data_IF_779456365778
#
_entry.id   IF_779456365778
#
_cell.length_a   1.000
_cell.length_b   1.000
_cell.length_c   1.000
_cell.angle_alpha   90.00
_cell.angle_beta   90.00
_cell.angle_gamma   90.00
#
_symmetry.space_group_name_H-M   'P 1'
#
loop_
_entity.id
_entity.type
_entity.pdbx_description
1 polymer ?
#
# COMPACT_ATOMS: atom_id res chain seq x y z
N UNK A 1 7.21 5.71 -17.19
CA UNK A 1 7.51 4.96 -15.92
C UNK A 1 7.29 5.57 -14.20
N UNK A 2 7.03 6.59 -13.87
CA UNK A 2 6.82 7.35 -12.85
C UNK A 2 5.70 7.23 -11.95
N UNK A 3 4.57 7.03 -13.02
CA UNK A 3 3.36 7.51 -12.49
C UNK A 3 2.34 6.24 -11.68
N UNK A 4 3.14 4.59 -11.66
CA UNK A 4 2.65 3.70 -10.88
C UNK A 4 2.95 3.74 -9.53
N UNK A 5 4.19 4.47 -9.46
CA UNK A 5 5.30 4.21 -8.02
C UNK A 5 5.31 4.81 -7.32
N UNK A 6 3.89 5.58 -6.89
CA UNK A 6 3.48 6.56 -5.84
C UNK A 6 2.45 6.72 -5.25
N UNK A 7 1.53 5.51 -5.32
CA UNK A 7 0.22 5.27 -5.14
C UNK A 7 0.09 4.21 -3.79
N UNK A 8 0.27 3.24 -3.94
CA UNK A 8 0.31 1.87 -2.98
C UNK A 8 1.04 1.79 -1.50
N UNK A 9 2.21 2.56 -1.50
CA UNK A 9 2.90 3.31 -0.82
C UNK A 9 2.79 3.96 -0.25
N UNK A 10 2.11 5.26 -1.21
CA UNK A 10 0.94 6.45 -0.45
C UNK A 10 0.09 5.94 0.56
N UNK A 11 -0.97 5.43 -0.30
CA UNK A 11 -1.59 5.06 1.19
C UNK A 11 -1.23 4.02 2.10
N UNK A 12 -0.33 3.06 2.05
CA UNK A 12 0.13 2.61 3.39
C UNK A 12 0.74 3.44 4.05
N UNK A 13 1.50 4.51 4.07
CA UNK A 13 2.46 5.71 4.52
C UNK A 13 1.40 6.39 5.26
N UNK A 14 0.35 6.59 4.34
CA UNK A 14 -1.00 8.20 4.74
C UNK A 14 -1.90 7.01 6.04
N UNK A 15 -2.17 6.05 5.90
CA UNK A 15 -2.66 4.68 6.98
C UNK A 15 -2.25 4.78 8.31
N UNK A 16 -0.67 4.57 7.81
CA UNK A 16 0.39 4.23 8.95
C UNK A 16 0.25 5.40 10.04
N UNK A 17 0.58 7.23 8.94
CA UNK A 17 0.52 8.27 9.98
C UNK A 17 -0.49 8.77 10.57
N UNK A 18 -1.52 8.27 9.97
CA UNK A 18 -2.97 8.31 9.82
C UNK A 18 -3.27 7.68 11.82
N UNK A 19 -3.01 6.22 11.83
CA UNK A 19 -2.96 5.67 13.36
C UNK A 19 -1.88 6.46 14.08
N UNK A 20 -1.17 6.83 14.16
CA UNK A 20 -0.28 7.83 14.88
C UNK A 20 -0.84 8.72 15.33
N UNK A 21 -1.53 9.40 14.66
CA UNK A 21 -2.09 10.81 15.18
C UNK A 21 -3.48 10.56 15.74
N UNK A 22 -3.98 9.21 15.83
CA UNK A 22 -5.55 9.12 16.53
C UNK A 22 -5.47 9.66 17.63
N UNK A 23 -4.17 8.87 18.83
CA UNK A 23 -4.63 9.93 20.39
C UNK A 23 -4.55 11.27 20.44
N UNK A 24 -3.59 11.57 19.22
CA UNK A 24 -3.50 13.12 19.53
C UNK A 24 -5.09 14.13 18.92
N UNK A 25 -5.63 13.72 18.22
CA UNK A 25 -7.27 13.74 17.28
C UNK A 25 -8.24 13.41 18.65
N UNK A 26 -7.80 12.52 19.87
CA UNK A 26 -9.06 12.19 21.05
C UNK A 26 -8.12 13.32 22.07
N UNK A 27 -7.24 13.84 22.26
CA UNK A 27 -6.68 14.75 22.74
C UNK A 27 -7.29 15.93 22.42
N UNK A 28 -7.48 16.56 21.00
CA UNK A 28 -7.75 17.39 20.64
C UNK A 28 -9.59 17.34 20.96
N UNK A 29 -10.18 16.73 20.72
CA UNK A 29 -11.52 16.38 20.74
C UNK A 29 -12.14 16.67 22.76
N UNK A 30 -11.37 15.68 23.28
CA UNK A 30 -11.20 16.17 24.89
C UNK A 30 -11.13 17.83 25.27
N UNK A 31 -10.12 18.34 24.58
CA UNK A 31 -9.55 19.77 25.11
C UNK A 31 -10.98 20.70 24.85
N UNK A 32 -11.06 20.42 23.70
CA UNK A 32 -12.34 21.33 22.81
C UNK A 32 -13.41 21.38 23.81
N UNK A 33 -14.08 19.96 24.17
CA UNK A 33 -14.89 19.81 25.11
C UNK A 33 -15.09 20.14 25.93
N UNK A 34 -13.75 20.39 26.76
CA UNK A 34 -13.90 21.03 27.94
C UNK A 34 -13.65 22.70 28.26
N UNK A 35 -13.71 22.70 26.99
CA UNK A 35 -13.24 24.10 26.77
C UNK A 35 -14.97 25.09 26.98
N UNK A 36 -14.68 26.29 27.71
CA UNK A 36 -16.07 27.10 28.34
C UNK A 36 -16.36 28.12 27.14
N UNK A 37 -15.91 27.96 25.77
CA UNK A 37 -16.30 28.64 24.94
C UNK A 37 -17.17 27.80 23.83
N UNK A 38 -18.48 28.43 23.36
CA UNK A 38 -19.55 27.59 22.72
C UNK A 38 -19.09 27.34 21.30
N UNK A 39 -18.02 28.19 20.89
CA UNK A 39 -17.66 28.07 19.72
C UNK A 39 -16.72 26.48 19.92
N UNK A 40 -15.79 26.67 20.65
CA UNK A 40 -14.57 25.73 20.53
C UNK A 40 -16.22 23.96 20.77
N UNK A 41 -17.05 24.37 21.36
CA UNK A 41 -17.85 22.77 21.77
C UNK A 41 -18.44 22.53 20.38
N UNK A 42 -18.86 23.52 19.15
CA UNK A 42 -19.67 23.07 17.91
C UNK A 42 -17.95 22.53 17.37
N UNK A 43 -16.91 23.14 17.19
CA UNK A 43 -15.67 22.34 16.57
C UNK A 43 -15.76 21.38 17.26
N UNK A 44 -15.85 20.83 18.47
CA UNK A 44 -15.70 19.78 18.90
C UNK A 44 -16.77 18.71 18.17
N UNK A 45 -17.71 19.18 17.94
CA UNK A 45 -19.47 18.60 17.28
C UNK A 45 -19.13 17.85 15.75
N UNK A 46 -18.43 19.24 15.61
CA UNK A 46 -17.72 18.76 13.75
C UNK A 46 -16.32 18.44 13.06
N UNK A 47 -15.95 18.37 14.28
CA UNK A 47 -14.83 17.10 14.22
C UNK A 47 -14.87 16.01 14.70
N UNK A 48 -15.59 15.13 15.99
CA UNK A 48 -16.22 14.08 16.29
C UNK A 48 -17.19 13.40 14.67
N UNK A 49 -18.20 14.54 13.67
CA UNK A 49 -18.09 14.19 12.74
C UNK A 49 -17.88 14.12 11.81
N UNK A 50 -16.89 14.29 11.37
CA UNK A 50 -15.25 13.46 10.36
C UNK A 50 -14.52 12.84 10.96
N UNK A 51 -14.96 12.26 12.03
CA UNK A 51 -13.83 11.65 12.34
C UNK A 51 -13.91 10.27 12.67
N UNK A 52 -13.36 9.30 12.21
CA UNK A 52 -13.16 8.11 11.86
C UNK A 52 -14.26 7.38 13.25
N UNK A 53 -14.81 6.30 12.65
CA UNK A 53 -15.64 5.60 14.16
C UNK A 53 -14.70 4.66 14.46
N UNK A 54 -14.62 3.71 15.71
CA UNK A 54 -14.26 2.77 16.19
C UNK A 54 -14.16 1.56 15.11
N UNK A 55 -14.91 1.38 14.74
CA UNK A 55 -14.89 -0.05 13.32
C UNK A 55 -13.99 0.78 12.29
N UNK A 56 -14.13 1.46 11.63
CA UNK A 56 -13.45 2.30 10.75
C UNK A 56 -11.59 2.30 10.95
N UNK A 57 -11.37 2.80 12.48
CA UNK A 57 -10.12 2.81 12.86
C UNK A 57 -9.41 1.05 12.92
N UNK A 58 -10.20 0.32 13.36
CA UNK A 58 -9.94 -1.73 13.34
C UNK A 58 -10.28 -1.82 11.89
N UNK A 59 -10.59 -1.36 10.91
CA UNK A 59 -10.65 -1.79 9.67
C UNK A 59 -9.47 -1.34 9.28
N UNK A 60 -9.28 -0.04 9.33
CA UNK A 60 -7.70 0.33 9.03
C UNK A 60 -6.52 0.08 9.36
N UNK A 61 -6.66 -0.86 10.85
CA UNK A 61 -5.74 -1.59 11.17
C UNK A 61 -5.46 -2.71 10.62
N UNK A 62 -5.93 -3.21 10.16
CA UNK A 62 -6.09 -4.70 9.68
C UNK A 62 -5.51 -4.73 8.22
N UNK A 63 -6.24 -3.43 7.58
CA UNK A 63 -5.67 -3.50 6.51
C UNK A 63 -4.42 -3.07 6.42
N UNK A 64 -3.59 -2.39 7.14
CA UNK A 64 -2.00 -1.70 7.75
C UNK A 64 -1.62 -3.64 7.47
N UNK A 65 -2.08 -4.62 8.36
CA UNK A 65 -1.33 -5.35 8.70
C UNK A 65 -1.56 -6.38 7.21
N UNK A 66 -2.21 -6.94 6.57
CA UNK A 66 -2.55 -6.81 5.06
C UNK A 66 -1.69 -5.76 4.11
N UNK A 67 -1.29 -4.45 4.15
CA UNK A 67 -0.38 -3.93 3.11
C UNK A 67 1.07 -4.04 3.48
N UNK A 68 1.26 -4.26 5.22
CA UNK A 68 2.80 -4.80 5.54
C UNK A 68 3.23 -5.26 4.64
N UNK A 69 3.06 -6.16 4.67
CA UNK A 69 4.00 -7.39 3.40
C UNK A 69 4.23 -6.88 2.49
N UNK A 70 3.32 -6.62 1.65
CA UNK A 70 3.33 -6.04 0.05
C UNK A 70 4.11 -4.40 0.01
N UNK A 71 4.13 -3.75 1.17
CA UNK A 71 4.55 -2.54 1.16
C UNK A 71 6.44 -2.88 1.33
N UNK A 72 6.26 -3.65 2.28
CA UNK A 72 7.62 -4.21 2.13
C UNK A 72 8.65 -4.95 0.93
N UNK A 73 7.51 -5.72 0.13
CA UNK A 73 8.44 -6.44 -0.47
C UNK A 73 8.59 -5.31 -2.02
N UNK A 74 7.64 -5.01 -2.32
CA UNK A 74 7.68 -3.07 -3.00
C UNK A 74 9.04 -2.72 -2.84
N UNK A 75 9.29 -2.04 -1.77
CA UNK A 75 10.08 -1.35 -1.21
C UNK A 75 11.95 -2.41 -0.93
N UNK A 76 11.97 -3.62 -1.21
CA UNK A 76 12.97 -4.61 -1.40
C UNK A 76 13.17 -4.57 -3.02
N UNK A 77 11.80 -4.72 -3.62
CA UNK A 77 12.29 -4.98 -5.50
C UNK A 77 12.68 -3.33 -5.76
N UNK A 78 12.27 -2.06 -5.66
CA UNK A 78 12.71 -0.94 -5.62
C UNK A 78 14.30 -0.61 -5.44
N UNK A 79 14.97 -1.19 -4.23
CA UNK A 79 15.84 -1.15 -3.92
C UNK A 79 16.99 -2.07 -4.52
N UNK A 80 16.48 -3.08 -5.39
CA UNK A 80 17.34 -3.04 -6.70
C UNK A 80 17.29 -3.56 -7.94
N UNK A 81 19.05 -2.82 -8.32
CA UNK A 81 19.27 -2.53 -9.39
C UNK A 81 18.66 -4.16 -10.51
N UNK A 82 19.13 -5.06 -9.66
CA UNK A 82 18.93 -6.49 -10.63
C UNK A 82 18.06 -7.45 -9.50
N UNK A 83 17.13 -6.94 -9.63
CA UNK A 83 15.88 -8.48 -9.38
C UNK A 83 15.82 -9.11 -10.24
N UNK A 84 16.08 -10.44 -9.57
CA UNK A 84 16.47 -11.93 -10.71
C UNK A 84 15.13 -12.57 -10.09
N UNK A 85 14.61 -13.30 -10.75
CA UNK A 85 13.13 -14.18 -10.78
C UNK A 85 13.48 -15.37 -9.62
N UNK A 86 15.18 -15.40 -9.03
CA UNK A 86 15.42 -16.53 -8.22
C UNK A 86 15.46 -15.61 -6.95
N UNK A 87 15.79 -14.33 -6.81
CA UNK A 87 15.12 -13.03 -5.56
C UNK A 87 13.84 -12.81 -5.41
N UNK A 88 12.45 -12.43 -6.55
CA UNK A 88 11.95 -11.93 -6.02
C UNK A 88 10.89 -13.66 -6.08
N UNK A 89 11.47 -14.25 -6.56
CA UNK A 89 10.08 -15.82 -6.10
C UNK A 89 9.94 -16.27 -5.05
N UNK A 90 10.89 -16.43 -4.05
CA UNK A 90 10.46 -16.67 -2.42
C UNK A 90 10.21 -15.65 -1.41
N UNK A 91 9.94 -14.30 -1.85
CA UNK A 91 9.02 -13.42 -1.66
C UNK A 91 7.57 -13.49 -1.82
N UNK A 92 7.37 -13.81 -3.32
CA UNK A 92 5.94 -13.93 -3.85
C UNK A 92 5.48 -15.27 -3.62
N UNK A 93 5.84 -16.26 -3.00
CA UNK A 93 6.18 -17.59 -2.49
C UNK A 93 5.20 -17.15 -1.01
N UNK A 94 6.01 -16.33 -0.28
CA UNK A 94 5.81 -16.05 1.45
C UNK A 94 4.63 -15.48 0.88
N UNK A 95 4.56 -14.16 0.46
CA UNK A 95 3.21 -13.55 0.23
C UNK A 95 1.68 -14.63 0.12
N UNK A 96 2.30 -15.39 -1.23
CA UNK A 96 0.92 -15.92 -1.58
C UNK A 96 0.75 -17.09 -0.32
N UNK A 97 1.32 -17.37 0.71
CA UNK A 97 1.36 -18.41 2.21
C UNK A 97 0.53 -16.99 3.39
N UNK A 98 0.62 -16.45 3.05
CA UNK A 98 0.39 -15.31 4.57
C UNK A 98 -1.52 -14.92 4.33
N UNK A 99 -1.47 -15.13 3.01
CA UNK A 99 -3.01 -14.08 2.23
C UNK A 99 -3.85 -15.69 2.00
N UNK A 100 -2.88 -17.05 1.81
CA UNK A 100 -3.68 -17.83 1.16
C UNK A 100 -4.57 -18.32 2.06
N UNK A 101 -5.89 -17.91 1.59
CA UNK A 101 -7.28 -18.54 2.44
C UNK A 101 -7.06 -19.62 2.92
N UNK A 102 -7.44 -19.55 4.45
CA UNK A 102 -7.83 -21.62 5.11
C UNK A 102 -9.46 -21.75 4.07
N UNK A 103 -8.98 -21.92 2.91
CA UNK A 103 -10.44 -22.30 2.27
C UNK A 103 -9.90 -24.07 1.67
N UNK A 104 -10.60 -24.81 1.80
CA UNK A 104 -10.80 -26.20 1.29
C UNK A 104 -11.31 -26.22 0.14
N UNK A 105 -10.87 -24.88 -0.83
CA UNK A 105 -11.40 -24.99 -2.18
C UNK A 105 -10.23 -25.10 -3.16
N UNK A 106 -10.42 -25.87 -3.84
CA UNK A 106 -9.79 -25.83 -5.26
C UNK A 106 -9.43 -24.58 -6.18
N UNK A 107 -8.60 -23.50 -5.87
CA UNK A 107 -8.41 -22.47 -6.68
C UNK A 107 -7.13 -22.96 -7.33
N UNK A 108 -7.64 -22.86 -8.57
CA UNK A 108 -6.54 -23.31 -9.74
C UNK A 108 -5.47 -22.39 -10.10
N UNK A 109 -4.34 -22.24 -9.58
CA UNK A 109 -3.50 -21.17 -9.94
C UNK A 109 -2.59 -21.81 -10.90
N UNK A 110 -3.10 -22.72 -11.84
CA UNK A 110 -2.16 -22.93 -12.80
C UNK A 110 -2.54 -22.84 -14.42
N UNK A 111 -4.22 -22.17 -14.16
CA UNK A 111 -4.28 -21.32 -15.41
C UNK A 111 -3.37 -19.96 -15.63
N UNK A 112 -2.51 -19.70 -16.30
CA UNK A 112 -1.97 -18.49 -16.94
C UNK A 112 -2.92 -17.98 -17.61
N UNK A 113 -4.12 -17.35 -16.51
CA UNK A 113 -4.72 -16.01 -17.17
C UNK A 113 -3.84 -14.59 -17.00
N UNK A 114 -2.93 -15.01 -17.83
CA UNK A 114 -1.60 -13.49 -17.80
C UNK A 114 -2.87 -12.57 -18.45
N UNK A 115 -3.19 -11.53 -17.19
CA UNK A 115 -3.43 -10.30 -17.21
C UNK A 115 -2.76 -9.45 -18.36
N UNK A 116 -1.16 -9.45 -18.59
CA UNK A 116 -0.13 -9.54 -19.33
C UNK A 116 0.12 -10.36 -20.41
N UNK A 117 -0.69 -10.36 -21.58
CA UNK A 117 -0.31 -10.32 -22.56
C UNK A 117 1.44 -9.97 -23.08
N UNK A 118 2.35 -11.10 -23.38
CA UNK A 118 3.42 -10.70 -23.58
C UNK A 118 3.95 -9.75 -24.11
N UNK A 119 4.04 -8.99 -23.73
CA UNK A 119 4.94 -7.60 -24.14
C UNK A 119 6.61 -7.83 -24.14
N UNK A 120 6.81 -8.75 -25.31
CA UNK A 120 8.26 -8.54 -25.77
C UNK A 120 8.87 -6.90 -25.73
N UNK A 121 9.55 -6.97 -25.02
CA UNK A 121 10.22 -5.90 -24.93
C UNK A 121 11.31 -5.51 -25.76
N UNK A 122 10.51 -5.09 -27.35
CA UNK A 122 11.43 -4.83 -28.61
C UNK A 122 12.87 -4.44 -27.71
N UNK A 123 14.21 -4.80 -27.20
CA UNK A 123 15.38 -4.45 -27.71
C UNK A 123 15.57 -3.64 -28.98
N UNK A 124 15.39 -2.72 -28.45
CA UNK A 124 16.11 -1.39 -29.95
C UNK A 124 17.42 -1.90 -30.41
N UNK A 125 17.43 -2.00 -31.33
CA UNK A 125 18.91 -2.54 -32.03
C UNK A 125 19.92 -1.29 -31.97
N UNK A 126 20.89 -1.22 -31.03
CA UNK A 126 21.52 -0.16 -31.34
C UNK A 126 22.59 0.08 -32.34
N UNK A 127 21.83 -0.37 -33.46
CA UNK A 127 22.95 -0.34 -34.88
C UNK A 127 22.69 0.82 -35.91
N UNK A 128 23.35 2.27 -36.05
CA UNK A 128 24.34 2.73 -36.46
C UNK A 128 25.29 3.59 -36.45
N UNK A 129 26.67 2.44 -36.61
CA UNK A 129 27.63 2.65 -36.86
C UNK A 129 27.44 3.13 -38.66
N UNK A 130 28.09 4.56 -38.66
CA UNK A 130 28.31 5.40 -40.04
C UNK A 130 29.86 4.97 -40.47
N UNK A 131 29.88 3.53 -41.75
CA UNK A 131 30.69 3.49 -42.20
C UNK A 131 31.26 4.45 -42.87
N UNK A 132 32.94 4.53 -42.77
CA UNK A 132 33.58 5.79 -43.05
C UNK A 132 34.08 5.68 -44.78
N UNK A 133 33.35 6.35 -45.57
CA UNK A 133 34.43 6.58 -46.63
C UNK A 133 34.24 8.10 -47.26
#
# INVERSE_FOLDING_TARGET
YTLLKHDESSTYIAWKRLIALKPYIDIVISSLNVNKDNNAKEDAKRLNKINLTNNEWDIIRDLLEILGPLAQLTEILEGTKYATMSYIYPDIIKLKSMFSPTINSNLDLETNDDAFENHQFEEVDEDDEPDAR
#
